data_IF_707078946221
#
_entry.id   IF_707078946221
#
_cell.length_a   1.000
_cell.length_b   1.000
_cell.length_c   1.000
_cell.angle_alpha   90.00
_cell.angle_beta   90.00
_cell.angle_gamma   90.00
#
_symmetry.space_group_name_H-M   'P 1'
#
loop_
_entity.id
_entity.type
_entity.pdbx_description
1 polymer ?
#
# COMPACT_ATOMS: atom_id res chain seq x y z
N UNK A 1 -12.13 17.68 16.12
CA UNK A 1 -12.77 16.67 17.06
C UNK A 1 -12.72 16.82 18.31
N UNK A 2 -12.30 17.78 19.06
CA UNK A 2 -12.77 18.30 20.21
C UNK A 2 -13.48 18.83 20.64
N UNK A 3 -13.67 20.40 19.61
CA UNK A 3 -15.23 20.50 19.52
C UNK A 3 -16.63 19.82 19.53
N UNK A 4 -15.93 19.31 19.04
CA UNK A 4 -17.50 18.04 18.95
C UNK A 4 -17.82 16.68 19.64
N UNK A 5 -16.95 17.18 21.13
CA UNK A 5 -16.90 16.72 22.60
C UNK A 5 -16.34 15.03 22.07
N UNK A 6 -15.40 14.71 21.13
CA UNK A 6 -15.12 13.60 20.56
C UNK A 6 -13.59 13.68 21.71
N UNK A 7 -13.77 12.24 22.03
CA UNK A 7 -12.77 11.62 22.79
C UNK A 7 -11.69 11.43 22.20
N UNK A 8 -10.28 12.29 22.77
CA UNK A 8 -8.59 11.88 22.09
C UNK A 8 -8.64 10.31 21.98
N UNK A 9 -8.25 9.51 20.72
CA UNK A 9 -7.33 7.99 21.12
C UNK A 9 -6.17 8.09 21.82
N UNK A 10 -5.80 6.89 22.48
CA UNK A 10 -5.05 6.26 23.55
C UNK A 10 -3.63 6.79 22.79
N UNK A 11 -3.41 6.57 21.55
CA UNK A 11 -2.18 6.57 20.40
C UNK A 11 -2.50 7.57 19.29
N UNK A 12 -2.26 8.68 18.88
CA UNK A 12 -1.99 9.28 17.72
C UNK A 12 -0.66 9.01 16.92
N UNK A 13 -0.72 8.00 16.11
CA UNK A 13 0.67 7.65 15.14
C UNK A 13 0.28 8.49 13.87
N UNK A 14 1.61 8.99 13.61
CA UNK A 14 1.58 9.38 12.46
C UNK A 14 2.78 8.76 11.37
N UNK A 15 2.11 8.70 9.99
CA UNK A 15 2.81 7.51 9.33
C UNK A 15 4.56 7.98 9.35
N UNK A 16 5.13 8.86 9.32
CA UNK A 16 5.97 9.64 9.50
C UNK A 16 6.98 9.49 9.96
N UNK A 17 6.42 8.89 11.67
CA UNK A 17 7.11 8.36 12.55
C UNK A 17 7.81 6.96 12.68
N UNK A 18 6.79 5.89 11.84
CA UNK A 18 6.76 4.47 11.36
C UNK A 18 7.48 4.18 9.96
N UNK A 19 8.24 4.90 9.62
CA UNK A 19 8.58 4.83 8.03
C UNK A 19 9.44 3.84 8.09
N UNK A 20 10.69 3.60 8.87
CA UNK A 20 11.12 2.56 8.78
C UNK A 20 10.85 1.08 9.09
N UNK A 21 9.74 1.37 9.98
CA UNK A 21 8.66 0.01 9.99
C UNK A 21 7.87 -0.09 9.13
N UNK A 22 7.83 0.96 7.78
CA UNK A 22 7.02 0.34 6.56
C UNK A 22 7.84 -0.08 5.53
N UNK A 23 9.13 0.64 5.79
CA UNK A 23 10.16 0.05 4.72
C UNK A 23 10.29 -1.56 5.16
N UNK A 24 10.65 -2.23 6.33
CA UNK A 24 10.92 -3.25 6.56
C UNK A 24 10.00 -4.33 6.56
N UNK A 25 8.72 -3.92 6.62
CA UNK A 25 7.46 -4.66 5.86
C UNK A 25 7.05 -4.62 4.44
N UNK A 26 7.41 -3.71 3.64
CA UNK A 26 7.48 -3.59 2.43
C UNK A 26 8.37 -4.83 2.07
N UNK A 27 10.29 -4.88 2.64
CA UNK A 27 10.94 -5.96 2.42
C UNK A 27 10.68 -7.50 2.39
N UNK A 28 9.53 -7.40 3.68
CA UNK A 28 9.34 -8.57 4.08
C UNK A 28 7.81 -8.97 2.84
N UNK A 29 7.12 -8.43 2.07
CA UNK A 29 6.55 -8.22 0.94
C UNK A 29 7.01 -9.02 -0.17
N UNK A 30 8.02 -8.46 -0.53
CA UNK A 30 9.00 -8.58 -1.87
C UNK A 30 9.82 -9.97 -1.18
N UNK A 31 10.66 -10.72 -0.28
CA UNK A 31 11.01 -11.34 -0.04
C UNK A 31 9.90 -12.38 -0.03
N UNK A 32 8.40 -12.43 0.39
CA UNK A 32 7.77 -13.13 -0.15
C UNK A 32 7.38 -13.23 -1.73
N UNK A 33 7.70 -12.57 -2.74
CA UNK A 33 7.25 -12.68 -3.75
C UNK A 33 5.99 -11.73 -3.75
N UNK A 34 5.37 -11.27 -3.19
CA UNK A 34 4.51 -10.61 -3.41
C UNK A 34 4.19 -9.20 -3.62
N UNK A 35 5.81 -8.10 -3.79
CA UNK A 35 6.13 -7.10 -4.74
C UNK A 35 6.92 -7.26 -5.25
N UNK A 36 7.25 -5.90 -6.21
CA UNK A 36 8.09 -6.07 -6.83
C UNK A 36 8.39 -4.15 -7.26
N UNK A 37 9.83 -3.78 -7.10
CA UNK A 37 10.07 -2.51 -7.64
C UNK A 37 10.20 -1.94 -9.20
N UNK A 38 9.89 -1.18 -9.64
CA UNK A 38 9.81 -0.53 -10.83
C UNK A 38 9.59 1.36 -10.81
N UNK A 39 10.44 1.49 -11.22
CA UNK A 39 11.38 2.95 -11.31
C UNK A 39 11.19 4.12 -10.04
N UNK A 40 11.98 3.33 -9.25
CA UNK A 40 12.18 3.79 -7.61
C UNK A 40 10.94 3.61 -7.20
N UNK A 41 9.58 3.12 -7.66
CA UNK A 41 8.27 2.87 -6.40
C UNK A 41 8.41 1.01 -5.90
N UNK A 42 7.46 0.89 -5.62
CA UNK A 42 7.16 -0.59 -5.58
C UNK A 42 6.34 -0.55 -5.04
N UNK A 43 5.35 -1.67 -6.10
CA UNK A 43 3.90 -2.49 -5.97
C UNK A 43 3.32 -3.77 -5.50
N UNK A 44 2.29 -3.67 -4.93
CA UNK A 44 1.75 -4.64 -4.48
C UNK A 44 1.25 -5.75 -5.50
N UNK A 45 1.97 -6.93 -5.98
CA UNK A 45 1.73 -7.94 -7.17
C UNK A 45 0.41 -8.67 -6.68
N UNK A 46 -0.99 -8.01 -7.02
CA UNK A 46 -1.95 -8.46 -6.69
C UNK A 46 -2.37 -10.07 -7.58
N UNK A 47 -1.87 -10.02 -8.58
CA UNK A 47 -1.97 -11.35 -9.42
C UNK A 47 -1.48 -12.72 -8.86
N UNK A 48 0.13 -12.45 -7.70
CA UNK A 48 0.98 -13.41 -7.14
C UNK A 48 0.25 -13.49 -6.30
N UNK A 49 0.22 -12.55 -5.51
CA UNK A 49 -1.16 -12.81 -4.10
C UNK A 49 -2.61 -13.57 -4.28
N UNK A 50 -3.18 -13.19 -5.42
CA UNK A 50 -4.59 -14.55 -5.61
C UNK A 50 -4.22 -15.93 -6.13
N UNK A 51 -2.89 -16.05 -6.85
CA UNK A 51 -2.29 -17.48 -6.94
C UNK A 51 -1.63 -17.90 -6.14
N UNK A 52 -1.43 -17.35 -4.81
CA UNK A 52 -0.93 -18.04 -3.65
C UNK A 52 -2.04 -19.07 -2.66
N UNK A 53 -1.55 -20.30 -2.47
CA UNK A 53 -2.99 -21.24 -2.38
C UNK A 53 -3.45 -20.65 -0.68
N UNK A 54 -4.48 -20.61 -0.67
CA UNK A 54 -5.34 -20.24 0.58
C UNK A 54 -5.71 -18.37 0.83
N UNK A 55 -5.09 -17.77 -0.44
CA UNK A 55 -5.03 -16.37 0.12
C UNK A 55 -6.57 -15.93 -0.66
N UNK A 56 -7.68 -14.74 -0.26
CA UNK A 56 -8.20 -14.48 -1.24
C UNK A 56 -8.16 -12.82 -1.29
N UNK A 57 -8.05 -12.18 -2.24
CA UNK A 57 -8.12 -10.53 -2.24
C UNK A 57 -9.37 -10.17 -2.61
N UNK A 58 -10.39 -9.30 -2.06
CA UNK A 58 -11.30 -8.34 -1.99
C UNK A 58 -12.17 -9.08 -0.89
N UNK A 59 -11.55 -9.61 0.21
CA UNK A 59 -12.56 -10.00 1.40
C UNK A 59 -13.91 -8.65 2.07
N UNK A 60 -12.82 -7.90 1.85
CA UNK A 60 -14.25 -6.96 2.53
C UNK A 60 -15.03 -6.42 1.47
N UNK A 61 -15.08 -6.31 0.25
CA UNK A 61 -15.79 -6.06 -0.75
C UNK A 61 -15.21 -6.68 -1.97
N UNK A 62 -16.14 -7.97 -2.32
CA UNK A 62 -15.80 -8.94 -3.32
C UNK A 62 -16.11 -8.28 -4.44
N UNK A 63 -17.37 -7.75 -4.75
CA UNK A 63 -17.13 -6.84 -5.87
C UNK A 63 -16.20 -5.92 -6.76
N UNK A 64 -15.02 -5.84 -5.81
CA UNK A 64 -13.81 -4.83 -6.54
C UNK A 64 -13.04 -5.92 -7.18
N UNK A 65 -13.30 -6.99 -6.98
CA UNK A 65 -12.62 -7.73 -7.33
C UNK A 65 -12.42 -8.05 -9.08
N UNK A 66 -11.44 -7.30 -9.89
CA UNK A 66 -11.61 -7.79 -11.07
C UNK A 66 -12.37 -6.01 -11.84
N UNK A 67 -12.73 -5.19 -10.73
CA UNK A 67 -13.12 -4.38 -11.30
C UNK A 67 -11.95 -2.80 -11.55
N UNK A 68 -11.25 -2.69 -12.23
CA UNK A 68 -10.49 -2.06 -12.39
C UNK A 68 -10.88 -0.33 -11.80
N UNK A 69 -12.01 -0.02 -11.97
CA UNK A 69 -12.35 1.68 -12.09
C UNK A 69 -12.83 1.89 -10.46
N UNK A 70 -13.34 0.88 -9.82
CA UNK A 70 -13.69 0.68 -8.34
C UNK A 70 -12.19 0.47 -7.56
N UNK A 71 -11.18 0.20 -7.76
CA UNK A 71 -9.69 0.15 -7.22
C UNK A 71 -9.22 1.60 -7.29
N UNK A 72 -8.96 1.61 -8.54
CA UNK A 72 -8.92 3.42 -9.28
C UNK A 72 -9.03 4.41 -8.70
N UNK A 73 -10.10 4.42 -7.90
CA UNK A 73 -10.47 5.38 -7.03
C UNK A 73 -9.91 6.28 -5.36
N UNK A 74 -8.99 4.42 -5.53
CA UNK A 74 -8.07 4.08 -4.34
C UNK A 74 -7.10 5.36 -3.97
N UNK A 75 -6.22 4.93 -5.45
CA UNK A 75 -5.33 5.60 -5.47
C UNK A 75 -4.71 6.83 -6.38
N UNK A 76 -5.22 7.68 -5.52
CA UNK A 76 -4.94 9.16 -5.97
C UNK A 76 -4.78 9.31 -7.38
N UNK A 77 -5.58 9.12 -8.28
CA UNK A 77 -5.79 9.50 -9.89
C UNK A 77 -4.09 9.70 -10.61
N UNK A 78 -2.79 9.16 -10.22
CA UNK A 78 -1.57 9.89 -10.31
C UNK A 78 -0.59 8.84 -10.40
N UNK A 79 -0.69 7.77 -10.38
CA UNK A 79 -0.34 6.54 -10.61
C UNK A 79 -0.33 6.77 -12.38
N UNK A 80 1.20 6.52 -13.11
CA UNK A 80 1.26 5.90 -14.74
C UNK A 80 1.16 4.95 -14.70
N UNK A 81 0.04 4.19 -15.53
CA UNK A 81 -0.45 3.01 -15.50
C UNK A 81 1.12 1.95 -15.66
N UNK A 82 2.04 2.87 -17.00
CA UNK A 82 2.64 1.95 -17.56
C UNK A 82 4.02 1.38 -16.61
N UNK A 83 3.81 1.54 -15.36
CA UNK A 83 4.96 0.51 -14.53
C UNK A 83 4.34 -0.13 -13.95
N UNK A 84 3.21 -0.61 -13.94
CA UNK A 84 2.55 -1.67 -13.47
C UNK A 84 2.32 -3.01 -14.06
N UNK A 85 2.18 -4.25 -13.61
CA UNK A 85 2.22 -5.42 -14.14
C UNK A 85 0.93 -5.47 -14.63
N UNK A 86 -0.10 -5.01 -13.70
CA UNK A 86 -1.19 -5.27 -13.73
C UNK A 86 -2.05 -3.79 -13.14
N UNK A 87 -3.53 -3.47 -13.72
CA UNK A 87 -4.09 -2.60 -13.13
C UNK A 87 -4.36 -2.68 -12.05
N UNK A 88 -4.67 -3.87 -11.43
CA UNK A 88 -4.85 -3.52 -9.92
C UNK A 88 -4.06 -3.74 -8.84
N UNK A 89 -3.03 -3.36 -9.76
CA UNK A 89 -2.03 -3.46 -8.65
C UNK A 89 -1.52 -2.00 -7.82
N UNK A 90 -1.48 -1.88 -6.52
CA UNK A 90 -1.27 -0.65 -6.06
C UNK A 90 0.25 -1.01 -5.08
N UNK A 91 0.20 0.72 -5.04
CA UNK A 91 1.45 1.32 -4.67
C UNK A 91 2.19 1.22 -3.54
N UNK A 92 2.84 0.16 -2.68
CA UNK A 92 3.49 0.26 -1.47
C UNK A 92 4.40 1.23 -1.29
N UNK A 93 5.15 1.80 -2.03
CA UNK A 93 6.13 2.84 -1.86
C UNK A 93 6.19 4.05 -2.82
N UNK A 94 6.08 4.85 -3.28
CA UNK A 94 6.33 5.96 -4.73
C UNK A 94 7.13 7.03 -4.44
N UNK A 95 7.93 6.32 -5.57
CA UNK A 95 8.97 7.75 -5.77
C UNK A 95 8.67 9.19 -5.80
N UNK A 96 9.39 9.76 -4.84
CA UNK A 96 9.15 10.52 -4.57
C UNK A 96 9.54 11.85 -5.63
N UNK A 97 8.48 13.15 -6.18
CA UNK A 97 8.78 14.03 -6.50
C UNK A 97 9.35 15.57 -5.73
N UNK A 98 9.99 16.05 -7.22
CA UNK A 98 11.03 17.69 -6.37
C UNK A 98 9.43 18.32 -5.59
N UNK A 99 9.71 18.75 -4.22
CA UNK A 99 9.01 19.45 -3.08
C UNK A 99 8.28 18.54 -2.76
N UNK A 100 7.75 17.02 -2.71
CA UNK A 100 7.31 16.22 -1.97
C UNK A 100 8.26 15.78 -0.98
N UNK A 101 7.32 15.40 0.32
CA UNK A 101 8.56 14.68 1.41
C UNK A 101 8.46 13.37 1.08
N UNK A 102 9.84 12.98 1.63
CA UNK A 102 10.96 12.14 1.23
C UNK A 102 11.62 11.39 2.10
N UNK A 103 11.83 10.31 1.95
CA UNK A 103 12.91 9.35 2.73
C UNK A 103 13.73 8.29 1.97
N UNK A 104 15.07 8.05 2.15
CA UNK A 104 15.84 7.21 1.73
C UNK A 104 15.30 6.17 1.98
N UNK A 105 15.48 4.66 0.53
CA UNK A 105 15.47 4.03 1.31
C UNK A 105 16.23 2.72 -0.07
N UNK A 106 15.91 1.59 0.22
CA UNK A 106 16.40 1.00 -1.10
C UNK A 106 16.13 1.20 -2.51
N UNK A 107 15.08 1.46 -2.50
CA UNK A 107 14.06 1.37 -3.92
C UNK A 107 14.75 2.98 -4.63
N UNK A 108 15.11 3.56 -3.69
CA UNK A 108 15.24 5.10 -3.69
C UNK A 108 14.66 5.83 -2.82
N UNK A 109 14.79 7.71 -3.11
CA UNK A 109 14.15 7.82 -2.27
C UNK A 109 12.67 8.37 -2.63
N UNK A 110 11.83 8.06 -1.43
CA UNK A 110 10.32 8.12 -2.25
C UNK A 110 9.51 8.21 -0.59
N UNK A 111 7.94 7.80 -0.54
CA UNK A 111 7.68 8.17 0.65
C UNK A 111 6.25 6.72 0.53
N UNK A 112 5.69 6.66 1.84
CA UNK A 112 4.44 5.41 1.65
C UNK A 112 3.67 5.60 0.92
N UNK A 113 3.56 4.43 0.40
CA UNK A 113 2.06 4.60 -0.73
C UNK A 113 0.57 4.81 -0.27
N UNK A 114 -0.31 5.60 -0.60
CA UNK A 114 -1.76 6.29 -0.35
C UNK A 114 -2.48 5.18 -0.68
N UNK A 115 -3.03 4.12 0.38
CA UNK A 115 -4.40 3.26 0.07
C UNK A 115 -5.73 4.08 0.27
N UNK A 116 -5.81 4.74 -0.75
CA UNK A 116 -7.60 5.30 -0.46
C UNK A 116 -8.26 4.20 -0.42
N UNK A 117 -8.73 3.73 0.69
CA UNK A 117 -10.04 2.54 0.58
C UNK A 117 -9.56 1.06 1.05
N UNK A 118 -8.32 0.56 0.51
CA UNK A 118 -8.08 -0.35 0.80
C UNK A 118 -6.97 -0.38 2.49
N UNK A 119 -7.33 -1.65 3.06
CA UNK A 119 -6.98 -1.60 4.42
C UNK A 119 -6.01 -2.40 4.57
N UNK A 120 -4.50 -2.41 4.74
CA UNK A 120 -4.14 -3.56 4.55
C UNK A 120 -3.99 -3.85 6.73
N UNK A 121 -4.19 -5.42 6.82
CA UNK A 121 -4.24 -5.50 7.76
C UNK A 121 -3.15 -6.32 8.30
N UNK A 122 -2.12 -5.71 9.71
CA UNK A 122 -1.05 -6.29 9.78
C UNK A 122 -1.33 -7.12 11.31
N UNK A 123 -0.55 -8.01 11.35
CA UNK A 123 -0.75 -9.35 12.61
C UNK A 123 0.09 -9.80 12.55
N UNK A 124 1.42 -10.12 14.07
CA UNK A 124 2.36 -10.88 13.82
C UNK A 124 2.70 -12.33 13.54
N UNK A 125 1.99 -12.43 12.52
CA UNK A 125 2.11 -13.95 11.56
C UNK A 125 1.79 -13.64 10.15
N UNK A 126 1.46 -12.39 9.67
CA UNK A 126 1.61 -12.02 8.40
C UNK A 126 0.76 -10.79 8.02
N UNK A 127 0.25 -10.80 6.87
CA UNK A 127 -0.62 -9.50 6.33
C UNK A 127 -2.08 -9.68 5.62
N UNK A 128 -3.12 -9.67 5.98
CA UNK A 128 -3.97 -9.77 5.13
C UNK A 128 -4.70 -8.41 4.56
N UNK A 129 -5.36 -8.72 3.25
CA UNK A 129 -5.60 -7.38 2.49
C UNK A 129 -7.19 -7.77 2.95
N UNK A 130 -7.86 -6.16 3.37
CA UNK A 130 -9.19 -6.21 4.03
C UNK A 130 -10.06 -5.70 2.39
#
# INVERSE_FOLDING_TARGET
MKALGVRPPDVLTRVSEYVEDVKSFIDGVISKGYAYASNGSVYFDTQAFIKSAGKRYGKLEPGAVGNATLLAEGEGALSQDDEKRSPMDFVLWKSSKEGEPTWESQWGAGRPGAHGGMRLGFHKNGFELF
#
